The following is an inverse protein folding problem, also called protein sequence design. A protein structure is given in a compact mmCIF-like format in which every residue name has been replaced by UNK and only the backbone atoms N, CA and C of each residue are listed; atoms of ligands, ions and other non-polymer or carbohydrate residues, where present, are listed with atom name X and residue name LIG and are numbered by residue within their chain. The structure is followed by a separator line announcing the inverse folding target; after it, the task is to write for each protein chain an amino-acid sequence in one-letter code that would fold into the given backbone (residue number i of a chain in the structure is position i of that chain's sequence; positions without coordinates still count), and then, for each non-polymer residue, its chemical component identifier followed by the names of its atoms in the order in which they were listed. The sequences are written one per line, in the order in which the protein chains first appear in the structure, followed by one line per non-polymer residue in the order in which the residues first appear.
data_IF_306410871335
#
_entry.id   IF_306410871335
#
_cell.length_a   1.000
_cell.length_b   1.000
_cell.length_c   1.000
_cell.angle_alpha   90.00
_cell.angle_beta   90.00
_cell.angle_gamma   90.00
#
_symmetry.space_group_name_H-M   'P 1'
#
loop_
_entity.id
_entity.type
_entity.pdbx_description
1 polymer ?
#
# COMPACT_ATOMS: atom_id res chain seq x y z
N UNK A 1 -9.55 -6.85 2.62
CA UNK A 1 -9.20 -8.62 2.55
C UNK A 1 -9.58 -8.87 3.46
N UNK A 2 -9.71 -10.40 3.11
CA UNK A 2 -9.88 -11.35 4.85
C UNK A 2 -9.90 -12.42 4.37
N UNK A 3 -8.83 -13.60 5.27
CA UNK A 3 -9.33 -14.99 5.09
C UNK A 3 -9.99 -15.59 5.99
N UNK A 4 -11.02 -15.92 5.60
CA UNK A 4 -12.42 -17.12 6.04
C UNK A 4 -11.86 -18.09 6.87
N UNK A 5 -11.66 -17.95 8.01
CA UNK A 5 -10.91 -18.96 9.06
C UNK A 5 -11.49 -21.14 8.84
N UNK A 6 -12.76 -20.58 8.05
CA UNK A 6 -13.56 -22.14 7.68
C UNK A 6 -12.68 -22.51 6.64
N UNK A 7 -12.87 -22.14 5.51
CA UNK A 7 -12.34 -22.49 4.33
C UNK A 7 -10.96 -22.07 4.01
N UNK A 8 -10.30 -21.10 5.17
CA UNK A 8 -8.74 -20.45 4.26
C UNK A 8 -9.22 -19.90 2.62
N UNK A 9 -9.98 -19.67 2.34
CA UNK A 9 -10.26 -18.31 1.28
C UNK A 9 -10.28 -17.17 1.12
N UNK A 10 -9.33 -16.78 0.72
CA UNK A 10 -8.84 -14.80 0.84
C UNK A 10 -10.37 -14.23 -0.04
N UNK A 11 -11.16 -13.45 0.32
CA UNK A 11 -12.10 -12.45 0.01
C UNK A 11 -11.64 -11.09 0.05
N UNK A 12 -11.32 -10.40 -1.19
CA UNK A 12 -11.65 -8.85 -1.53
C UNK A 12 -12.89 -8.82 -1.37
N UNK A 13 -13.70 -7.78 -0.12
CA UNK A 13 -15.00 -7.09 -0.61
C UNK A 13 -14.86 -5.83 -0.90
N UNK A 14 -15.95 -5.07 -1.76
CA UNK A 14 -15.77 -3.55 -1.16
C UNK A 14 -17.73 -3.07 -1.42
N UNK A 15 -17.67 -2.67 -0.54
CA UNK A 15 -19.46 -1.87 -0.01
C UNK A 15 -20.19 -3.32 -0.30
N UNK A 16 -19.85 -4.25 0.75
CA UNK A 16 -20.52 -5.69 0.39
C UNK A 16 -20.44 -6.18 -1.38
N UNK A 17 -19.93 -6.17 -1.81
CA UNK A 17 -20.02 -6.52 -3.44
C UNK A 17 -18.43 -7.87 -3.22
N UNK A 18 -18.02 -9.18 -3.72
CA UNK A 18 -17.30 -9.80 -3.94
C UNK A 18 -16.06 -8.89 -5.13
N UNK A 19 -15.37 -8.61 -4.94
CA UNK A 19 -14.29 -8.15 -6.20
C UNK A 19 -13.71 -9.10 -6.46
N UNK A 20 -13.23 -9.95 -5.39
CA UNK A 20 -12.23 -10.44 -5.64
C UNK A 20 -11.81 -12.06 -4.81
N UNK A 21 -11.36 -12.85 -4.85
CA UNK A 21 -11.44 -14.33 -4.48
C UNK A 21 -10.64 -15.10 -4.96
N UNK A 22 -9.27 -15.69 -3.73
CA UNK A 22 -8.33 -16.65 -3.44
C UNK A 22 -7.95 -17.67 -2.99
N UNK A 23 -8.58 -19.25 -3.64
CA UNK A 23 -8.34 -20.13 -2.77
C UNK A 23 -7.45 -20.61 -2.32
N UNK A 24 -7.18 -20.98 -1.29
CA UNK A 24 -5.98 -21.65 -0.37
C UNK A 24 -4.90 -22.23 -1.03
N UNK A 25 -5.71 -23.15 -2.30
CA UNK A 25 -4.88 -23.77 -3.29
C UNK A 25 -3.67 -23.33 -4.00
N UNK A 26 -3.66 -21.87 -4.34
CA UNK A 26 -3.11 -21.44 -5.67
C UNK A 26 -1.98 -20.84 -4.75
N UNK A 27 -2.00 -20.68 -3.15
CA UNK A 27 -0.49 -19.91 -2.86
C UNK A 27 0.23 -21.20 -2.35
N UNK A 28 1.64 -21.19 -2.47
CA UNK A 28 2.69 -22.04 -2.19
C UNK A 28 3.97 -21.02 -1.22
N UNK A 29 3.70 -19.80 -0.90
CA UNK A 29 4.21 -18.91 -0.12
C UNK A 29 3.64 -18.84 1.05
N UNK A 30 3.01 -19.62 1.80
CA UNK A 30 2.45 -19.51 3.17
C UNK A 30 1.44 -18.60 3.14
N UNK A 31 1.12 -17.68 1.91
CA UNK A 31 -0.33 -17.20 2.66
C UNK A 31 -2.20 -17.96 2.55
N UNK A 32 -1.39 -19.00 2.41
CA UNK A 32 -2.39 -20.15 3.09
C UNK A 32 -2.90 -20.91 4.22
N UNK A 33 -2.28 -20.27 4.78
CA UNK A 33 -2.32 -20.09 6.54
C UNK A 33 -2.47 -18.34 6.98
N UNK A 34 -2.36 -17.83 6.34
CA UNK A 34 -2.36 -16.50 7.15
C UNK A 34 -1.35 -15.95 6.74
N UNK A 35 -1.17 -14.37 6.73
CA UNK A 35 -0.20 -13.42 6.87
C UNK A 35 0.42 -13.08 8.35
N UNK A 36 1.96 -13.28 7.71
CA UNK A 36 3.00 -12.59 8.64
C UNK A 36 3.08 -10.74 8.97
N UNK A 37 2.72 -10.35 7.50
CA UNK A 37 3.07 -9.24 7.49
C UNK A 37 2.01 -8.52 6.51
N UNK A 38 1.76 -7.46 6.26
CA UNK A 38 0.24 -6.45 5.62
C UNK A 38 1.56 -5.25 5.19
N UNK A 39 1.48 -4.97 3.88
CA UNK A 39 2.29 -4.09 3.35
C UNK A 39 0.55 -2.61 2.75
N UNK A 40 0.73 -1.85 2.49
CA UNK A 40 -0.17 -0.65 1.89
C UNK A 40 0.92 -0.08 1.27
N UNK A 41 0.24 0.62 0.21
CA UNK A 41 1.30 1.95 -0.68
C UNK A 41 0.67 1.57 -2.53
N UNK A 42 1.69 1.91 -3.28
CA UNK A 42 1.70 1.95 -4.64
C UNK A 42 3.40 0.98 -5.36
N UNK A 43 2.97 0.73 -6.49
CA UNK A 43 4.39 -0.11 -6.80
C UNK A 43 3.96 0.44 -8.62
N UNK A 44 5.00 1.03 -9.00
CA UNK A 44 5.29 1.63 -10.49
C UNK A 44 6.53 -0.01 -11.00
N UNK A 45 6.27 -0.34 -11.79
CA UNK A 45 7.04 -0.88 -12.88
C UNK A 45 7.63 -0.02 -13.91
N UNK A 46 8.95 -0.17 -14.65
CA UNK A 46 9.08 0.74 -15.33
C UNK A 46 9.95 -0.73 -16.38
N UNK A 47 10.02 -1.43 -17.34
CA UNK A 47 10.90 -1.87 -18.36
C UNK A 47 11.55 -1.30 -19.08
N UNK A 48 11.41 0.15 -19.58
CA UNK A 48 12.12 0.74 -20.28
C UNK A 48 13.90 0.69 -20.24
N UNK A 49 14.28 -0.06 -21.49
CA UNK A 49 15.84 -0.51 -21.33
C UNK A 49 16.84 0.91 -21.53
N UNK A 50 16.42 2.34 -21.85
CA UNK A 50 16.39 3.51 -21.71
C UNK A 50 17.80 3.68 -20.73
N UNK A 51 16.93 3.45 -19.53
CA UNK A 51 17.88 3.96 -18.45
C UNK A 51 17.37 5.21 -17.77
N UNK A 52 16.52 5.82 -18.25
CA UNK A 52 15.58 6.77 -17.65
C UNK A 52 14.75 6.25 -16.67
N UNK A 53 13.98 7.25 -15.53
CA UNK A 53 13.14 6.51 -14.78
C UNK A 53 11.67 7.02 -15.76
N UNK A 54 10.62 6.39 -15.14
CA UNK A 54 9.41 6.53 -15.98
C UNK A 54 8.44 8.12 -15.45
N UNK A 55 7.90 8.64 -16.62
CA UNK A 55 7.30 10.25 -15.99
C UNK A 55 5.55 9.42 -15.27
N UNK A 56 5.90 8.49 -14.91
CA UNK A 56 4.72 7.83 -14.50
C UNK A 56 4.31 8.44 -13.01
N UNK A 57 3.20 9.33 -12.68
CA UNK A 57 3.13 9.80 -11.35
C UNK A 57 2.60 8.65 -10.66
N UNK A 58 3.00 8.71 -9.22
CA UNK A 58 2.72 8.12 -8.23
C UNK A 58 1.19 8.46 -7.18
N UNK A 59 0.05 8.47 -7.25
CA UNK A 59 -0.69 8.99 -6.01
C UNK A 59 -1.10 9.83 -7.22
N UNK A 60 -0.92 11.19 -6.90
CA UNK A 60 -1.23 12.67 -7.40
C UNK A 60 0.00 13.14 -8.07
N UNK A 61 1.16 12.24 -8.23
CA UNK A 61 2.22 12.98 -8.46
C UNK A 61 3.42 14.26 -7.70
N UNK A 62 2.59 14.49 -6.64
CA UNK A 62 3.22 15.18 -5.74
C UNK A 62 4.31 14.20 -4.65
N UNK A 63 4.87 14.99 -4.14
CA UNK A 63 5.87 14.23 -3.29
C UNK A 63 5.14 14.24 -1.81
N UNK A 64 5.26 13.18 -1.00
CA UNK A 64 4.42 13.17 0.43
C UNK A 64 4.75 14.45 1.52
N UNK A 65 5.91 15.01 1.13
CA UNK A 65 6.50 16.24 2.53
C UNK A 65 5.49 17.42 1.61
N UNK A 66 5.21 17.60 0.45
CA UNK A 66 3.96 18.68 0.19
C UNK A 66 3.00 18.30 1.05
N UNK A 67 2.32 17.01 1.30
CA UNK A 67 1.85 16.93 2.42
C UNK A 67 -0.05 17.35 2.04
N UNK A 68 -1.30 17.52 2.89
CA UNK A 68 -2.64 18.16 2.68
C UNK A 68 -3.05 18.94 1.46
N UNK A 69 -3.61 18.48 0.74
CA UNK A 69 -4.14 19.16 -0.57
C UNK A 69 -3.21 18.65 -1.61
N UNK A 70 -2.07 18.37 -1.75
CA UNK A 70 -0.95 18.10 -2.55
C UNK A 70 -0.92 16.58 -2.64
N UNK A 71 -0.30 16.14 -2.14
CA UNK A 71 0.28 14.83 -1.31
C UNK A 71 -0.76 13.68 -1.59
N UNK A 72 -1.17 12.63 -2.36
CA UNK A 72 -1.84 11.54 -2.12
C UNK A 72 -1.69 10.46 -0.74
N UNK A 73 -2.34 9.81 -0.44
CA UNK A 73 -2.56 9.77 1.45
C UNK A 73 -3.63 8.17 1.06
N UNK A 74 -3.21 7.21 2.06
CA UNK A 74 -4.38 6.22 2.18
C UNK A 74 -3.88 6.80 4.57
N UNK A 75 -5.14 6.82 4.35
CA UNK A 75 -5.88 6.89 6.11
C UNK A 75 -6.81 5.89 6.22
N UNK A 76 -6.98 6.09 7.95
CA UNK A 76 -7.82 4.73 8.47
C UNK A 76 -7.03 3.79 8.23
N UNK A 77 -6.22 3.04 8.38
CA UNK A 77 -5.28 1.92 7.85
C UNK A 77 -5.52 0.80 9.13
N UNK A 78 -5.98 -0.33 8.62
CA UNK A 78 -6.64 -1.32 9.69
C UNK A 78 -5.91 -2.72 9.20
N UNK A 79 -6.18 -4.04 9.51
CA UNK A 79 -5.68 -5.08 9.40
C UNK A 79 -6.28 -5.89 10.33
N UNK A 80 -7.00 -6.95 9.85
CA UNK A 80 -7.54 -8.18 10.62
C UNK A 80 -6.76 -9.23 10.89
N UNK A 81 -7.17 -9.79 12.27
CA UNK A 81 -6.67 -10.68 13.05
C UNK A 81 -7.24 -12.01 12.46
N UNK A 82 -6.54 -13.08 12.94
CA UNK A 82 -7.16 -14.29 12.37
C UNK A 82 -8.25 -15.08 12.97
N UNK A 83 -8.60 -13.93 13.99
CA UNK A 83 -10.00 -13.44 14.87
C UNK A 83 -11.20 -13.44 14.32
N UNK A 84 -10.75 -12.68 12.94
CA UNK A 84 -11.74 -11.49 12.77
C UNK A 84 -11.69 -9.74 12.93
N UNK A 85 -11.07 -9.95 14.61
CA UNK A 85 -10.82 -8.49 15.08
C UNK A 85 -9.75 -7.39 14.19
N UNK A 86 -10.88 -6.86 13.99
CA UNK A 86 -10.48 -5.18 13.15
C UNK A 86 -8.95 -4.64 14.42
N UNK A 87 -7.77 -4.34 13.68
CA UNK A 87 -6.26 -3.65 14.41
C UNK A 87 -6.19 -2.81 13.93
N UNK A 88 -6.23 -1.39 14.07
CA UNK A 88 -5.29 -0.13 13.59
C UNK A 88 -3.86 -0.44 13.31
N UNK A 89 -3.34 0.06 12.05
CA UNK A 89 -1.57 -0.20 11.66
C UNK A 89 -1.05 0.69 12.35
N UNK A 90 -1.26 0.56 14.09
CA UNK A 90 -0.19 1.51 15.05
C UNK A 90 1.29 1.06 14.61
N UNK A 91 1.98 0.01 13.58
CA UNK A 91 3.31 -0.15 13.76
C UNK A 91 3.67 0.40 12.14
N UNK A 92 2.78 0.99 11.59
CA UNK A 92 3.16 1.42 10.13
C UNK A 92 4.90 1.55 9.74
N UNK A 93 5.60 1.16 9.27
CA UNK A 93 7.44 1.40 8.41
C UNK A 93 7.07 2.04 7.15
N UNK A 94 7.66 3.24 6.70
CA UNK A 94 7.58 3.36 5.15
C UNK A 94 8.86 2.97 4.97
N UNK A 95 8.83 2.43 3.53
CA UNK A 95 10.08 1.82 2.49
C UNK A 95 9.50 2.69 1.19
N UNK A 96 10.78 2.64 0.85
CA UNK A 96 10.71 3.42 -0.75
C UNK A 96 11.96 3.13 -1.03
N UNK A 97 11.57 2.42 -2.79
CA UNK A 97 12.44 1.54 -3.36
C UNK A 97 14.22 2.38 -3.97
N UNK A 98 13.01 3.97 -4.06
CA UNK A 98 13.90 5.15 -5.11
C UNK A 98 13.15 6.49 -4.42
N UNK A 99 13.48 6.82 -3.36
CA UNK A 99 12.63 7.81 -2.85
C UNK A 99 12.86 8.87 -3.49
N UNK A 100 14.15 9.76 -4.05
CA UNK A 100 13.99 10.41 -5.24
C UNK A 100 13.41 10.35 -6.15
N UNK A 101 12.40 9.60 -6.27
CA UNK A 101 11.08 9.24 -7.52
C UNK A 101 10.01 9.06 -7.22
N UNK A 102 9.83 8.87 -5.75
CA UNK A 102 8.45 8.45 -5.28
C UNK A 102 9.08 7.79 -3.72
N UNK A 103 8.43 8.75 -3.16
CA UNK A 103 8.39 9.05 -1.40
C UNK A 103 7.30 8.61 -0.77
N UNK A 104 7.45 7.70 0.67
CA UNK A 104 6.27 8.18 1.57
C UNK A 104 6.33 8.22 2.70
N UNK A 105 5.68 9.20 3.37
CA UNK A 105 5.99 9.69 4.49
C UNK A 105 4.96 8.80 5.58
N UNK A 106 4.99 8.35 6.30
CA UNK A 106 4.14 7.92 7.63
C UNK A 106 4.23 8.67 8.52
N UNK A 107 3.18 9.40 8.89
CA UNK A 107 2.88 10.69 9.62
C UNK A 107 2.55 9.61 11.13
N UNK A 108 2.35 10.63 12.32
CA UNK A 108 1.58 10.26 13.51
C UNK A 108 0.15 10.09 13.50
N UNK A 109 -0.42 9.14 14.02
CA UNK A 109 -1.83 9.03 13.42
C UNK A 109 -2.69 10.08 14.86
N UNK A 110 -3.66 10.52 14.24
CA UNK A 110 -4.51 11.18 15.01
C UNK A 110 -6.27 10.50 15.29
N UNK A 111 -6.86 11.75 15.65
CA UNK A 111 -8.65 10.82 15.34
C UNK A 111 -9.18 11.16 13.74
N UNK A 112 -8.40 11.76 12.92
CA UNK A 112 -9.21 12.94 11.94
C UNK A 112 -8.79 11.48 10.57
N UNK A 113 -7.59 11.18 10.80
CA UNK A 113 -6.65 10.13 9.57
C UNK A 113 -6.46 8.83 10.37
N UNK A 114 -6.61 8.63 11.56
CA UNK A 114 -6.14 7.36 12.46
C UNK A 114 -4.89 6.90 11.68
N UNK A 115 -4.10 5.98 11.33
CA UNK A 115 -3.09 5.55 10.99
C UNK A 115 -2.94 5.60 9.56
N UNK A 116 -1.94 6.55 9.07
CA UNK A 116 -2.18 7.12 7.80
C UNK A 116 -0.91 7.41 7.22
N UNK A 117 -0.41 7.57 6.13
CA UNK A 117 0.39 7.97 5.46
C UNK A 117 0.36 8.40 4.10
N UNK A 118 1.41 9.91 3.74
CA UNK A 118 1.38 10.34 2.35
C UNK A 118 2.17 9.27 1.70
N UNK A 119 1.99 9.22 0.57
CA UNK A 119 2.92 8.78 -0.47
C UNK A 119 2.55 9.63 -2.09
N UNK A 120 3.96 9.50 -2.96
CA UNK A 120 3.67 9.77 -4.50
C UNK A 120 5.14 9.95 -4.91
N UNK A 121 4.73 10.63 -6.19
CA UNK A 121 5.85 11.67 -6.38
C UNK A 121 5.94 11.43 -8.43
N UNK A 122 6.36 12.20 -8.72
CA UNK A 122 6.34 12.24 -10.00
C UNK A 122 7.02 11.42 -11.17
N UNK A 123 7.38 10.39 -10.70
CA UNK A 123 8.71 9.42 -11.30
C UNK A 123 9.55 10.15 -11.80
N UNK A 124 9.50 10.62 -13.00
CA UNK A 124 11.19 12.00 -13.40
C UNK A 124 11.41 13.05 -13.14
N UNK A 125 12.44 13.65 -12.66
CA UNK A 125 12.61 14.66 -11.92
C UNK A 125 13.91 14.92 -11.96
N UNK A 126 14.14 16.23 -11.44
CA UNK A 126 15.32 16.73 -11.74
C UNK A 126 16.61 15.58 -10.75
N UNK A 127 15.77 15.12 -9.68
CA UNK A 127 16.39 14.80 -8.69
C UNK A 127 16.21 12.81 -8.67
N UNK A 128 15.35 12.59 -9.99
CA UNK A 128 15.39 11.09 -10.52
C UNK A 128 15.25 10.69 -11.88
N UNK A 129 16.46 10.49 -12.02
CA UNK A 129 17.29 10.67 -13.64
C UNK A 129 17.14 9.60 -14.42
N UNK A 130 17.44 8.13 -13.10
CA UNK A 130 17.21 6.36 -14.14
C UNK A 130 16.84 5.70 -12.89
#
# INVERSE_FOLDING_TARGET
VVQDVRTGNWWLTYQGIIVGYWPPSIFTGGLKSGSSLVEFGGEVVNSDPTGFHTSTDMGSGHFPSEGFGKAAFFKNLVYLTRGGVAKDADTLQGRAARPECYDVAVQKSDTDYGAYFYYGGPGFSRYCKY
#
